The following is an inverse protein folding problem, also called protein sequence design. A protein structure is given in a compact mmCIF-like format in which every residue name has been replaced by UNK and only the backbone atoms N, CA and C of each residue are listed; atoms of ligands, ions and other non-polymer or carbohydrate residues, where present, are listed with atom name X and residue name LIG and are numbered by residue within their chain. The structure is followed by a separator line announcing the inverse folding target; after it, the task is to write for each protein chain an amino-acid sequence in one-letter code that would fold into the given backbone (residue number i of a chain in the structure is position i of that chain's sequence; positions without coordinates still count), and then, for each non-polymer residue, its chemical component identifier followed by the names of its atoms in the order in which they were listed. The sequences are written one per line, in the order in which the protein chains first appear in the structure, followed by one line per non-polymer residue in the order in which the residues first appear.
data_IF_955083299021
#
_entry.id   IF_955083299021
#
_cell.length_a   1.000
_cell.length_b   1.000
_cell.length_c   1.000
_cell.angle_alpha   90.00
_cell.angle_beta   90.00
_cell.angle_gamma   90.00
#
_symmetry.space_group_name_H-M   'P 1'
#
loop_
_entity.id
_entity.type
_entity.pdbx_description
1 polymer ?
#
# COMPACT_ATOMS: atom_id res chain seq x y z
N UNK A 1 6.87 -3.46 0.51
CA UNK A 1 6.51 -1.91 1.23
C UNK A 1 6.21 -1.00 0.48
N UNK A 2 7.68 -0.22 0.25
CA UNK A 2 7.88 1.23 -0.39
C UNK A 2 7.28 1.27 -1.68
N UNK A 3 7.65 -0.04 -2.50
CA UNK A 3 6.78 -0.22 -4.09
C UNK A 3 5.50 -0.65 -3.98
N UNK A 4 4.74 -1.05 -2.51
CA UNK A 4 3.15 -1.16 -2.62
C UNK A 4 2.86 0.40 -2.40
N UNK A 5 3.37 1.39 -1.70
CA UNK A 5 3.06 3.27 -1.07
C UNK A 5 3.19 3.18 -2.63
N UNK A 6 4.41 3.56 -3.34
CA UNK A 6 4.42 4.05 -4.46
C UNK A 6 3.40 3.66 -5.63
N UNK A 7 3.13 2.45 -5.67
CA UNK A 7 2.55 1.84 -7.26
C UNK A 7 0.93 2.47 -6.33
N UNK A 8 0.34 2.38 -5.00
CA UNK A 8 -0.64 2.96 -4.73
C UNK A 8 -1.41 4.56 -4.80
N UNK A 9 0.01 5.14 -4.63
CA UNK A 9 0.35 6.85 -4.85
C UNK A 9 -0.19 6.52 -6.79
N UNK A 10 1.13 5.76 -7.39
CA UNK A 10 0.41 5.77 -8.74
C UNK A 10 -0.62 5.54 -9.50
N UNK A 11 -1.54 4.82 -9.11
CA UNK A 11 -2.68 4.42 -9.32
C UNK A 11 -3.88 5.25 -9.00
N UNK A 12 -3.65 6.11 -7.80
CA UNK A 12 -4.08 7.06 -7.41
C UNK A 12 -3.88 8.92 -8.91
N UNK A 13 -2.65 8.71 -8.94
CA UNK A 13 -2.19 9.34 -9.92
C UNK A 13 -3.57 9.21 -11.18
N UNK A 14 -3.02 8.47 -11.68
CA UNK A 14 -4.05 7.73 -13.09
C UNK A 14 -5.36 7.87 -13.08
N UNK A 15 -5.91 8.20 -11.60
CA UNK A 15 -7.69 7.66 -11.24
C UNK A 15 -8.09 8.96 -10.67
N UNK A 16 -7.21 10.13 -10.32
CA UNK A 16 -7.47 10.72 -9.68
C UNK A 16 -7.17 12.39 -9.98
N UNK A 17 -7.87 13.38 -11.39
CA UNK A 17 -7.07 14.37 -11.92
C UNK A 17 -6.08 15.10 -10.98
N UNK A 18 -7.15 15.95 -9.69
CA UNK A 18 -6.86 16.45 -8.65
C UNK A 18 -5.62 15.61 -8.20
N UNK A 19 -4.95 15.18 -7.77
CA UNK A 19 -3.96 14.27 -7.59
C UNK A 19 -3.04 14.16 -8.01
N UNK A 20 -3.38 14.23 -9.64
CA UNK A 20 -2.29 14.17 -10.10
C UNK A 20 -1.51 15.81 -10.85
N UNK A 21 -2.42 16.69 -10.48
CA UNK A 21 -1.61 17.91 -10.99
C UNK A 21 -0.81 18.56 -9.79
N UNK A 22 -0.82 17.47 -8.65
CA UNK A 22 0.27 17.61 -8.16
C UNK A 22 1.82 17.24 -7.93
N UNK A 23 1.86 16.82 -9.52
CA UNK A 23 3.33 16.02 -9.80
C UNK A 23 3.97 16.55 -11.35
N UNK A 24 5.25 16.77 -11.21
CA UNK A 24 5.45 17.03 -12.72
C UNK A 24 5.65 15.97 -14.01
N UNK A 25 4.39 15.44 -14.04
CA UNK A 25 4.42 14.46 -15.32
C UNK A 25 3.12 13.84 -15.08
N UNK A 26 2.76 13.77 -16.53
CA UNK A 26 1.37 12.99 -16.75
C UNK A 26 1.69 11.73 -16.99
N UNK A 27 0.73 10.55 -15.91
CA UNK A 27 0.56 9.17 -16.43
C UNK A 27 0.31 9.20 -18.26
N UNK A 28 0.43 7.99 -18.43
CA UNK A 28 0.69 8.13 -20.12
C UNK A 28 -1.41 8.03 -20.48
N UNK A 29 -1.41 8.57 -21.21
CA UNK A 29 -2.96 8.79 -21.24
C UNK A 29 -3.99 7.44 -21.71
N UNK A 30 -5.06 7.60 -20.54
CA UNK A 30 -5.73 6.17 -20.49
C UNK A 30 -5.03 5.23 -19.58
N UNK A 31 -4.22 5.03 -19.43
CA UNK A 31 -3.50 4.06 -18.81
C UNK A 31 -4.24 3.70 -17.25
N UNK A 32 -4.71 3.07 -16.97
CA UNK A 32 -5.04 2.57 -15.49
C UNK A 32 -4.67 1.02 -15.24
N UNK A 33 -3.70 0.31 -13.89
CA UNK A 33 -3.64 -0.75 -13.88
C UNK A 33 -4.79 -1.57 -13.91
N UNK A 34 -5.36 -2.48 -14.41
CA UNK A 34 -6.24 -3.61 -14.47
C UNK A 34 -6.50 -4.18 -13.13
N UNK A 35 -5.44 -4.40 -12.21
CA UNK A 35 -5.27 -4.63 -10.89
C UNK A 35 -3.90 -4.62 -10.34
N UNK A 36 -3.92 -4.79 -9.32
CA UNK A 36 -2.90 -4.40 -8.52
C UNK A 36 -2.43 -5.27 -7.09
N UNK A 37 -1.24 -5.82 -7.00
CA UNK A 37 -0.93 -6.58 -5.72
C UNK A 37 -0.12 -5.55 -5.04
N UNK A 38 -0.76 -5.27 -3.51
CA UNK A 38 -0.19 -4.28 -2.90
C UNK A 38 0.47 -5.22 -1.32
N UNK A 39 1.55 -5.32 -1.32
CA UNK A 39 2.57 -6.57 -0.46
C UNK A 39 3.16 -5.23 0.85
N UNK A 40 2.51 -5.64 2.04
CA UNK A 40 3.18 -4.95 3.33
C UNK A 40 3.43 -3.06 2.94
N UNK A 41 2.15 -2.88 2.02
CA UNK A 41 2.27 -1.03 1.95
C UNK A 41 1.87 -0.40 3.22
N UNK A 42 2.38 1.26 2.91
CA UNK A 42 2.08 1.76 3.40
C UNK A 42 0.78 2.54 3.10
N UNK A 43 -0.41 2.81 3.55
CA UNK A 43 -1.55 3.68 2.37
C UNK A 43 -1.87 4.81 3.67
N UNK A 44 -1.45 4.57 4.92
CA UNK A 44 -2.00 5.93 5.45
C UNK A 44 -0.80 6.66 6.52
N UNK A 45 0.08 7.13 5.88
CA UNK A 45 1.13 7.85 6.30
C UNK A 45 1.09 9.08 7.79
N UNK A 46 0.21 9.37 7.62
CA UNK A 46 0.03 10.38 8.53
C UNK A 46 -0.94 9.48 9.97
N UNK A 47 -1.50 8.14 10.17
CA UNK A 47 -1.42 7.53 10.79
C UNK A 47 -0.10 6.76 11.49
N UNK A 48 0.80 6.30 10.74
CA UNK A 48 1.79 5.44 10.71
C UNK A 48 2.61 6.48 11.46
N UNK A 49 2.41 7.53 11.24
CA UNK A 49 3.69 8.84 12.00
C UNK A 49 3.07 9.30 13.22
N UNK A 50 2.18 9.29 13.20
CA UNK A 50 1.26 9.65 14.31
C UNK A 50 0.63 8.29 15.74
N UNK A 51 1.41 7.01 14.98
CA UNK A 51 0.92 6.23 15.79
C UNK A 51 2.02 6.13 17.09
N UNK A 52 1.48 5.43 18.19
CA UNK A 52 2.06 5.19 19.06
C UNK A 52 3.20 4.52 18.73
N UNK A 53 3.14 3.71 17.83
CA UNK A 53 4.15 2.93 17.50
C UNK A 53 5.57 3.32 17.45
N UNK A 54 6.74 3.12 17.44
CA UNK A 54 7.89 3.09 17.45
C UNK A 54 8.44 3.08 16.05
N UNK A 55 8.46 2.70 15.27
CA UNK A 55 8.28 2.56 13.55
C UNK A 55 7.86 4.24 13.42
N UNK A 56 7.11 4.50 14.03
CA UNK A 56 6.68 5.73 13.18
C UNK A 56 7.74 7.35 13.45
N UNK A 57 8.63 6.87 15.36
CA UNK A 57 9.22 7.42 15.39
C UNK A 57 10.47 7.77 14.51
N UNK A 58 11.06 6.35 13.75
CA UNK A 58 12.15 6.21 13.12
C UNK A 58 11.46 6.84 12.00
N UNK A 59 10.68 6.55 11.60
CA UNK A 59 10.30 6.88 9.61
C UNK A 59 10.28 8.29 9.39
N UNK A 60 9.78 8.84 10.71
CA UNK A 60 9.59 10.83 10.10
C UNK A 60 10.95 11.15 9.91
N UNK A 61 12.20 11.10 10.81
CA UNK A 61 13.25 11.87 10.48
C UNK A 61 13.56 11.31 8.56
N UNK A 62 13.26 9.35 8.16
CA UNK A 62 13.84 9.36 7.15
C UNK A 62 13.42 10.14 6.43
N UNK A 63 11.98 10.06 6.03
CA UNK A 63 11.19 11.09 5.27
C UNK A 63 11.29 12.72 5.40
N UNK A 64 11.61 13.72 6.70
CA UNK A 64 12.44 14.49 6.72
C UNK A 64 13.66 14.80 5.33
N UNK A 65 14.48 13.41 5.70
CA UNK A 65 16.12 13.85 4.66
C UNK A 65 15.57 13.64 3.29
N UNK A 66 14.56 12.27 2.73
CA UNK A 66 13.99 12.36 1.54
C UNK A 66 13.60 13.62 1.16
N UNK A 67 13.06 14.48 1.81
CA UNK A 67 12.53 15.40 1.32
C UNK A 67 13.24 17.08 1.19
N UNK A 68 14.45 16.55 2.02
CA UNK A 68 15.32 18.19 2.42
C UNK A 68 14.97 19.54 3.17
N UNK A 69 14.02 19.01 3.95
CA UNK A 69 13.37 19.25 5.25
C UNK A 69 11.96 18.51 5.90
N UNK A 70 11.77 19.06 6.79
CA UNK A 70 10.68 18.57 8.06
C UNK A 70 9.76 18.53 7.79
N UNK A 71 9.08 17.34 8.02
CA UNK A 71 7.94 16.71 7.45
C UNK A 71 6.72 17.61 8.24
N UNK A 72 5.91 17.94 7.21
CA UNK A 72 4.42 18.09 7.85
C UNK A 72 3.70 17.58 8.05
N UNK A 73 2.10 17.97 8.47
CA UNK A 73 0.99 16.85 8.52
C UNK A 73 0.57 17.21 6.77
N UNK A 74 0.77 18.20 6.39
CA UNK A 74 0.00 18.34 5.04
C UNK A 74 0.94 16.96 3.83
N UNK A 75 1.95 17.42 4.36
CA UNK A 75 2.82 16.28 3.49
C UNK A 75 2.60 15.08 3.62
N UNK A 76 2.16 14.63 4.98
CA UNK A 76 1.87 13.41 5.72
C UNK A 76 0.47 13.09 5.07
N UNK A 77 -0.09 13.84 4.64
CA UNK A 77 -1.70 13.63 4.08
C UNK A 77 -1.56 13.52 2.61
N UNK A 78 -0.79 14.00 2.10
CA UNK A 78 -0.53 14.25 0.30
C UNK A 78 0.36 12.66 0.16
N UNK A 79 1.31 12.29 0.69
CA UNK A 79 1.38 10.53 0.44
C UNK A 79 0.92 9.62 1.62
N UNK A 80 -0.51 10.19 1.97
CA UNK A 80 -1.30 8.93 2.00
C UNK A 80 -2.49 8.56 1.17
N UNK A 81 -2.05 7.46 0.16
CA UNK A 81 -2.64 7.27 -0.75
C UNK A 81 -4.32 6.99 -0.80
N UNK A 82 -4.94 6.80 0.55
CA UNK A 82 -6.06 6.64 1.01
C UNK A 82 -6.57 7.42 0.80
N UNK A 83 -6.36 8.96 1.12
CA UNK A 83 -6.69 10.39 0.69
C UNK A 83 -7.36 10.77 -0.61
N UNK A 84 -6.90 9.76 -2.01
CA UNK A 84 -7.09 10.03 -3.22
C UNK A 84 -7.50 8.75 -3.73
N UNK A 85 -8.02 7.58 -2.90
CA UNK A 85 -8.68 6.49 -4.00
C UNK A 85 -10.20 7.39 -4.34
N UNK A 86 -10.15 6.59 -5.76
CA UNK A 86 -11.68 7.11 -6.54
C UNK A 86 -11.95 5.95 -6.39
N UNK A 87 -13.65 6.24 -7.14
CA UNK A 87 -14.37 4.53 -7.94
C UNK A 87 -13.72 4.20 -9.12
N UNK A 88 -12.57 4.86 -9.43
CA UNK A 88 -11.80 4.77 -10.47
C UNK A 88 -10.48 3.67 -10.56
N UNK A 89 -10.09 4.04 -9.26
CA UNK A 89 -9.39 3.43 -8.50
C UNK A 89 -9.09 1.55 -8.73
N UNK A 90 -8.02 0.69 -9.40
CA UNK A 90 -7.94 -0.51 -9.59
C UNK A 90 -8.18 -1.57 -8.62
N UNK A 91 -8.71 -2.59 -8.81
CA UNK A 91 -8.92 -3.60 -7.68
C UNK A 91 -7.75 -4.25 -7.48
N UNK A 92 -7.67 -4.61 -6.08
CA UNK A 92 -6.24 -5.09 -5.40
C UNK A 92 -6.22 -6.31 -4.68
N UNK A 93 -5.47 -6.72 -4.73
CA UNK A 93 -4.97 -8.07 -3.87
C UNK A 93 -3.85 -7.04 -2.54
N UNK A 94 -4.13 -7.30 -1.40
CA UNK A 94 -3.49 -6.44 0.01
C UNK A 94 -3.41 -7.82 0.76
N UNK A 95 -2.13 -8.03 1.01
CA UNK A 95 -1.70 -8.77 1.99
C UNK A 95 -0.52 -8.19 2.95
N UNK A 96 -0.82 -8.61 4.08
CA UNK A 96 0.30 -8.70 5.32
C UNK A 96 0.85 -9.96 6.03
N UNK A 97 1.53 -9.68 6.86
CA UNK A 97 1.84 -10.44 7.72
C UNK A 97 1.23 -10.50 9.18
N UNK A 98 0.98 -11.43 10.06
CA UNK A 98 1.13 -11.40 11.28
C UNK A 98 2.05 -10.61 12.20
N UNK A 99 3.60 -10.41 12.30
CA UNK A 99 4.35 -9.86 12.81
C UNK A 99 5.08 -9.15 11.82
N UNK A 100 4.15 -8.35 10.82
CA UNK A 100 4.54 -7.09 10.06
C UNK A 100 4.13 -6.12 10.80
N UNK A 101 5.12 -4.76 11.05
CA UNK A 101 4.99 -3.47 11.67
C UNK A 101 4.10 -2.99 11.07
N UNK A 102 3.55 -2.86 10.06
CA UNK A 102 2.63 -2.32 8.81
C UNK A 102 1.31 -3.15 8.84
N UNK A 103 1.17 -4.10 9.74
CA UNK A 103 0.17 -4.74 9.20
C UNK A 103 -0.97 -4.09 9.81
N UNK A 104 -1.01 -3.02 10.35
CA UNK A 104 -1.90 -2.50 10.27
C UNK A 104 -2.71 -1.00 9.80
N UNK A 105 -1.79 -1.20 8.50
CA UNK A 105 -1.93 -0.35 7.20
C UNK A 105 -2.95 -0.56 6.78
N UNK A 106 -3.23 -2.20 5.64
CA UNK A 106 -4.38 -2.17 5.00
C UNK A 106 -5.30 -1.83 5.79
N UNK A 107 -6.07 -2.34 6.74
CA UNK A 107 -7.45 -1.11 7.50
C UNK A 107 -7.57 -0.25 6.60
N UNK A 108 -6.77 0.97 6.49
CA UNK A 108 -6.84 2.56 5.87
C UNK A 108 -7.11 2.15 4.25
N UNK A 109 -6.86 1.59 3.30
CA UNK A 109 -6.88 0.84 2.39
C UNK A 109 -8.42 0.39 2.11
N UNK A 110 -8.55 -0.75 2.82
CA UNK A 110 -9.99 -1.39 2.60
C UNK A 110 -11.03 -0.49 2.84
N UNK A 111 -10.88 0.44 3.69
CA UNK A 111 -12.13 1.67 4.01
C UNK A 111 -12.45 2.42 3.17
N UNK A 112 -11.17 2.88 2.67
CA UNK A 112 -10.95 4.15 1.32
C UNK A 112 -11.83 3.37 0.25
N UNK A 113 -11.44 2.30 -0.11
CA UNK A 113 -11.85 0.91 -1.25
C UNK A 113 -13.68 0.55 -1.05
N UNK A 114 -13.81 0.42 0.22
CA UNK A 114 -15.07 0.54 0.42
C UNK A 114 -15.96 1.54 0.16
N UNK A 115 -15.32 2.47 0.39
CA UNK A 115 -16.20 3.70 0.68
C UNK A 115 -16.70 4.17 -0.74
N UNK A 116 -15.37 3.86 -1.98
CA UNK A 116 -15.44 4.06 -3.04
C UNK A 116 -16.13 3.07 -4.44
N UNK A 117 -16.79 1.55 -3.61
CA UNK A 117 -17.23 1.03 -3.87
C UNK A 117 -16.09 -0.57 -4.98
N UNK A 118 -14.82 -0.36 -4.91
CA UNK A 118 -13.69 -0.96 -5.30
C UNK A 118 -13.68 -2.26 -5.04
N UNK A 119 -13.44 -3.31 -5.79
CA UNK A 119 -13.01 -4.60 -5.08
C UNK A 119 -11.77 -4.78 -4.98
N UNK A 120 -11.87 -5.62 -3.39
CA UNK A 120 -9.91 -6.08 -3.46
C UNK A 120 -10.62 -7.79 -2.80
N UNK A 121 -9.74 -8.13 -2.50
CA UNK A 121 -8.81 -9.57 -1.98
C UNK A 121 -7.98 -8.94 -0.55
N UNK A 122 -8.34 -9.73 0.67
CA UNK A 122 -7.52 -9.26 1.30
C UNK A 122 -7.41 -10.73 2.34
N UNK A 123 -5.28 -10.83 2.47
CA UNK A 123 -5.25 -11.79 3.04
C UNK A 123 -3.95 -11.48 3.88
N UNK A 124 -4.30 -11.99 5.41
CA UNK A 124 -2.86 -11.86 6.40
C UNK A 124 -2.64 -12.95 6.67
N UNK A 125 -0.93 -12.97 6.38
CA UNK A 125 -0.35 -14.54 6.76
C UNK A 125 0.09 -14.81 7.94
N UNK A 126 0.68 -16.10 8.63
CA UNK A 126 1.06 -16.34 9.26
C UNK A 126 -0.37 -16.63 10.49
N UNK A 127 0.12 -17.58 11.58
CA UNK A 127 -1.20 -17.93 12.71
C UNK A 127 -0.28 -17.70 13.77
N UNK A 128 -0.82 -18.66 15.15
CA UNK A 128 -0.22 -18.45 16.22
C UNK A 128 0.97 -19.29 16.78
N UNK A 129 1.19 -20.02 16.03
CA UNK A 129 2.71 -21.20 15.56
C UNK A 129 3.40 -20.87 14.53
N UNK A 130 3.18 -19.95 13.56
CA UNK A 130 4.20 -19.19 12.33
C UNK A 130 4.15 -17.52 12.54
N UNK A 131 5.30 -16.77 12.85
CA UNK A 131 5.44 -15.22 12.93
C UNK A 131 5.87 -15.06 11.66
N UNK A 132 5.36 -14.37 10.83
CA UNK A 132 5.60 -13.53 9.37
C UNK A 132 6.18 -12.28 9.94
N UNK A 133 7.16 -12.18 9.78
CA UNK A 133 7.95 -10.77 9.41
C UNK A 133 7.71 -10.15 8.20
N UNK A 134 7.44 -8.88 7.96
CA UNK A 134 7.72 -7.95 7.14
C UNK A 134 8.33 -8.59 5.85
N UNK A 135 7.52 -7.96 4.60
CA UNK A 135 7.94 -8.92 3.60
C UNK A 135 8.27 -10.08 3.46
N UNK A 136 8.06 -11.29 4.25
CA UNK A 136 7.84 -12.85 3.95
C UNK A 136 7.88 -13.26 2.48
N UNK A 137 7.16 -12.96 1.75
CA UNK A 137 6.95 -13.04 0.91
C UNK A 137 8.23 -13.45 -0.20
N UNK A 138 8.92 -12.82 0.09
CA UNK A 138 10.25 -12.08 -0.69
C UNK A 138 11.70 -13.20 -0.68
N UNK A 139 11.34 -14.30 0.70
CA UNK A 139 12.10 -15.09 0.98
C UNK A 139 11.69 -16.70 0.40
N UNK A 140 11.73 -16.74 -0.73
CA UNK A 140 11.51 -17.94 -1.57
C UNK A 140 12.35 -19.45 -1.19
N UNK A 141 12.57 -19.28 0.04
CA UNK A 141 13.36 -20.76 0.51
C UNK A 141 12.16 -21.35 1.79
N UNK A 142 11.06 -20.24 1.98
CA UNK A 142 9.60 -20.46 2.63
C UNK A 142 8.59 -21.18 1.61
N UNK A 143 8.16 -21.88 2.27
CA UNK A 143 6.91 -22.88 1.56
C UNK A 143 5.45 -21.65 1.77
N UNK A 144 5.71 -20.88 2.84
CA UNK A 144 4.26 -19.56 3.00
C UNK A 144 4.36 -18.58 2.23
N UNK A 145 5.82 -18.45 1.24
CA UNK A 145 6.34 -17.19 1.06
C UNK A 145 6.22 -17.76 -0.73
N UNK A 146 6.60 -18.85 -1.19
CA UNK A 146 5.51 -19.48 -2.37
C UNK A 146 3.77 -19.66 -2.78
N UNK A 147 3.21 -20.14 -1.10
CA UNK A 147 2.06 -20.13 -1.10
C UNK A 147 1.32 -18.36 -1.33
N UNK A 148 1.81 -17.16 -0.57
CA UNK A 148 1.56 -15.95 -1.27
C UNK A 148 1.97 -15.76 -2.14
N UNK A 149 2.90 -16.11 -3.58
CA UNK A 149 3.42 -16.07 -4.28
C UNK A 149 1.70 -16.39 -5.57
N UNK A 150 1.74 -17.24 -5.35
CA UNK A 150 0.50 -18.06 -5.74
C UNK A 150 -0.72 -17.88 -5.78
N UNK A 151 -1.01 -17.20 -4.60
CA UNK A 151 -2.31 -16.70 -4.71
C UNK A 151 -2.43 -15.48 -5.09
N UNK A 152 -1.30 -14.47 -5.13
CA UNK A 152 -0.71 -13.20 -6.16
C UNK A 152 -1.60 -13.44 -7.80
N UNK A 153 -0.33 -14.81 -7.59
CA UNK A 153 -0.84 -14.88 -9.38
C UNK A 153 -2.46 -15.07 -9.82
N UNK A 154 -2.54 -16.18 -8.92
CA UNK A 154 -4.14 -16.37 -9.32
C UNK A 154 -5.38 -15.40 -9.01
N UNK A 155 -5.01 -14.25 -8.45
CA UNK A 155 -6.05 -13.19 -8.30
C UNK A 155 -5.09 -12.45 -9.52
N UNK A 156 -4.47 -12.22 -10.12
CA UNK A 156 -4.12 -11.66 -10.96
C UNK A 156 -4.44 -12.40 -12.54
N UNK A 157 -4.56 -13.65 -12.72
CA UNK A 157 -5.49 -14.70 -13.19
C UNK A 157 -6.85 -14.13 -13.67
N UNK A 158 -7.56 -13.67 -12.08
CA UNK A 158 -9.01 -13.16 -12.90
C UNK A 158 -9.58 -12.34 -14.00
N UNK A 159 -8.02 -11.42 -14.21
CA UNK A 159 -8.34 -10.19 -14.97
C UNK A 159 -7.68 -10.30 -16.34
N UNK A 160 -6.97 -11.92 -16.84
CA UNK A 160 -6.77 -12.30 -17.97
C UNK A 160 -7.48 -12.69 -19.16
#
# INVERSE_FOLDING_TARGET
SAGAHMAAMYACICTNPVYAENFPFDPPKGFVPTAMLLNCGVYNAEAMINSKNPIGKLMAPMLGDLMGRKVTNDDLKFLSPVNYVTDKFPPCYIMTANGDFLRGQPKYLKRAMEKNGIPYKYKMYGDRKQLLMHVFHCDLRKDVAHECNTDEANYLKTFC
#
